data_IF_197133314984
#
_entry.id   IF_197133314984
#
_cell.length_a   1.000
_cell.length_b   1.000
_cell.length_c   1.000
_cell.angle_alpha   90.00
_cell.angle_beta   90.00
_cell.angle_gamma   90.00
#
_symmetry.space_group_name_H-M   'P 1'
#
loop_
_entity.id
_entity.type
_entity.pdbx_description
1 polymer ?
#
# COMPACT_ATOMS: atom_id res chain seq x y z
N UNK A 1 25.70 14.66 14.40
CA UNK A 1 26.44 13.64 15.35
C UNK A 1 26.49 14.01 16.80
N UNK A 2 25.44 13.39 17.62
CA UNK A 2 24.32 13.26 18.86
C UNK A 2 25.08 12.36 20.14
N UNK A 3 26.02 12.85 20.97
CA UNK A 3 26.33 12.43 22.13
C UNK A 3 25.16 12.23 23.22
N UNK A 4 25.11 11.01 23.78
CA UNK A 4 24.05 10.67 25.18
C UNK A 4 24.30 10.09 26.10
N UNK A 5 23.77 10.39 27.38
CA UNK A 5 24.60 9.13 28.02
C UNK A 5 23.38 8.05 28.50
N UNK A 6 23.89 6.92 28.42
CA UNK A 6 23.00 5.53 28.66
C UNK A 6 22.01 6.00 29.30
N UNK A 7 21.79 6.56 30.58
CA UNK A 7 20.40 7.25 31.16
C UNK A 7 19.74 8.16 30.32
N UNK A 8 20.37 9.08 29.91
CA UNK A 8 19.55 9.57 29.02
C UNK A 8 18.76 9.14 27.40
N UNK A 9 19.85 8.19 26.94
CA UNK A 9 19.24 6.96 26.12
C UNK A 9 18.06 6.44 26.19
N UNK A 10 17.99 5.70 27.82
CA UNK A 10 16.89 4.96 28.46
C UNK A 10 15.90 5.66 28.08
N UNK A 11 16.30 7.10 28.36
CA UNK A 11 15.01 7.94 28.55
C UNK A 11 14.03 8.60 27.40
N UNK A 12 14.81 8.60 26.55
CA UNK A 12 14.68 9.15 25.13
C UNK A 12 14.64 8.13 23.86
N UNK A 13 14.58 6.65 24.12
CA UNK A 13 15.23 6.00 22.81
C UNK A 13 14.05 5.74 21.96
N UNK A 14 13.25 6.03 21.93
CA UNK A 14 12.35 6.13 20.49
C UNK A 14 12.45 7.13 19.63
N UNK A 15 12.79 7.89 20.46
CA UNK A 15 13.18 9.43 19.63
C UNK A 15 14.85 9.42 18.78
N UNK A 16 15.66 8.94 20.14
CA UNK A 16 16.98 8.72 19.08
C UNK A 16 17.12 7.71 18.23
N UNK A 17 15.92 6.59 18.12
CA UNK A 17 16.10 5.98 17.06
C UNK A 17 15.39 6.56 16.16
N UNK A 18 14.19 7.24 16.25
CA UNK A 18 13.73 8.12 14.77
C UNK A 18 15.10 9.00 13.91
N UNK A 19 15.87 9.57 14.97
CA UNK A 19 17.00 10.18 14.66
C UNK A 19 17.54 9.89 13.64
N UNK A 20 18.19 8.43 14.16
CA UNK A 20 18.59 7.34 13.30
C UNK A 20 18.35 7.17 12.25
N UNK A 21 16.79 6.45 12.28
CA UNK A 21 16.36 6.62 10.67
C UNK A 21 15.81 7.71 9.73
N UNK A 22 16.11 8.92 10.70
CA UNK A 22 16.86 9.84 9.67
C UNK A 22 17.59 10.52 9.34
N UNK A 23 18.44 9.38 9.21
CA UNK A 23 20.28 9.55 8.90
C UNK A 23 20.98 10.13 9.54
N UNK A 24 20.53 10.59 11.18
CA UNK A 24 21.72 11.80 12.44
C UNK A 24 22.64 10.44 13.07
N UNK A 25 23.45 10.90 13.44
CA UNK A 25 24.34 9.60 13.90
C UNK A 25 24.73 10.25 15.42
N UNK A 26 24.30 8.86 16.32
CA UNK A 26 23.64 9.04 17.26
C UNK A 26 24.84 7.92 18.25
N UNK A 27 25.76 8.32 19.54
CA UNK A 27 26.00 7.88 20.22
C UNK A 27 25.84 7.85 21.69
N UNK A 28 25.87 6.85 22.17
CA UNK A 28 25.68 6.63 23.76
C UNK A 28 27.21 6.01 24.29
N UNK A 29 27.08 6.80 25.63
CA UNK A 29 28.20 7.11 26.31
C UNK A 29 27.95 6.57 27.96
N UNK A 30 28.30 5.31 28.10
CA UNK A 30 28.62 4.42 29.75
C UNK A 30 30.11 4.06 30.02
N UNK A 31 30.47 4.97 31.04
CA UNK A 31 31.22 4.26 32.15
C UNK A 31 32.87 4.23 31.06
N UNK A 32 32.91 5.48 30.16
CA UNK A 32 33.83 5.32 28.86
C UNK A 32 33.67 4.96 27.72
N UNK A 33 32.41 3.79 27.74
CA UNK A 33 32.55 2.59 26.72
C UNK A 33 31.61 3.89 26.18
N UNK A 34 31.68 3.91 24.39
CA UNK A 34 30.95 4.51 23.34
C UNK A 34 30.15 3.65 22.62
N UNK A 35 29.03 3.73 22.23
CA UNK A 35 28.13 2.63 21.63
C UNK A 35 27.47 3.29 20.20
N UNK A 36 27.85 3.22 19.12
CA UNK A 36 27.06 4.05 18.02
C UNK A 36 25.77 3.12 17.94
N UNK A 37 24.53 3.84 17.54
CA UNK A 37 23.31 3.55 16.92
C UNK A 37 23.58 3.42 15.55
N UNK A 38 23.16 2.31 14.71
CA UNK A 38 23.45 2.32 12.98
C UNK A 38 21.65 1.83 13.02
N UNK A 39 21.06 2.29 12.12
CA UNK A 39 20.18 1.40 11.05
C UNK A 39 21.41 -0.13 10.55
N UNK A 40 20.41 -1.10 10.98
CA UNK A 40 20.79 -2.60 10.16
C UNK A 40 19.91 -2.75 9.25
N UNK A 41 19.97 -2.67 7.87
CA UNK A 41 19.25 -2.77 6.81
C UNK A 41 18.80 -4.26 7.22
N UNK A 42 17.46 -4.52 7.35
CA UNK A 42 16.72 -5.67 7.91
C UNK A 42 16.91 -6.35 6.31
N UNK A 43 16.95 -7.23 5.94
CA UNK A 43 17.50 -8.09 4.64
C UNK A 43 15.95 -8.65 4.40
N UNK A 44 14.50 -8.36 5.19
CA UNK A 44 13.48 -8.31 4.34
C UNK A 44 13.77 -7.27 3.28
N UNK A 45 13.53 -8.77 1.85
CA UNK A 45 12.92 -8.91 0.88
C UNK A 45 12.08 -7.68 0.77
N UNK A 46 11.75 -6.67 -0.19
CA UNK A 46 11.22 -5.94 -0.32
C UNK A 46 9.12 -6.25 -0.55
N UNK A 47 9.19 -5.89 0.70
CA UNK A 47 7.79 -6.54 0.73
C UNK A 47 6.52 -6.99 -0.33
N UNK A 48 6.75 -8.14 -0.69
CA UNK A 48 6.02 -8.60 -2.22
C UNK A 48 5.00 -7.66 -1.78
N UNK A 49 4.73 -7.33 -2.96
CA UNK A 49 3.47 -5.65 -3.15
C UNK A 49 2.35 -6.83 -2.60
N UNK A 50 1.79 -6.78 -0.98
CA UNK A 50 0.63 -7.11 -0.95
C UNK A 50 -0.76 -7.78 -2.25
N UNK A 51 -0.47 -8.91 -2.88
CA UNK A 51 -1.50 -8.82 -3.88
C UNK A 51 -2.88 -8.84 -2.92
N UNK A 52 -3.68 -7.88 -3.61
CA UNK A 52 -5.05 -7.59 -3.60
C UNK A 52 -5.73 -9.16 -3.33
N UNK A 53 -6.38 -9.39 -1.90
CA UNK A 53 -7.10 -10.71 -1.94
C UNK A 53 -8.54 -11.03 -2.81
N UNK A 54 -8.38 -9.56 -3.83
CA UNK A 54 -9.62 -9.88 -4.37
C UNK A 54 -9.43 -9.39 -5.70
N UNK A 55 -9.72 -10.00 -6.56
CA UNK A 55 -9.86 -10.31 -7.87
C UNK A 55 -10.93 -9.59 -8.60
N UNK A 56 -11.07 -8.48 -9.29
CA UNK A 56 -12.33 -7.99 -10.08
C UNK A 56 -12.27 -8.78 -11.39
N UNK A 57 -13.50 -9.13 -11.42
CA UNK A 57 -14.28 -9.72 -12.73
C UNK A 57 -14.75 -8.84 -13.61
N UNK A 58 -14.91 -7.98 -13.08
CA UNK A 58 -15.92 -7.09 -14.25
C UNK A 58 -15.16 -5.54 -13.63
N UNK A 59 -14.31 -4.69 -14.43
CA UNK A 59 -13.67 -3.67 -14.50
C UNK A 59 -15.14 -2.25 -14.73
N UNK A 60 -16.13 -2.69 -14.76
CA UNK A 60 -16.89 -1.30 -15.09
C UNK A 60 -17.62 -1.08 -13.90
N UNK A 61 -17.65 -2.16 -12.58
CA UNK A 61 -17.93 -2.01 -11.40
C UNK A 61 -16.66 -0.98 -10.57
N UNK A 62 -15.60 -0.83 -11.44
CA UNK A 62 -14.43 0.67 -11.02
C UNK A 62 -14.65 1.40 -11.54
N UNK A 63 -15.99 1.83 -12.57
CA UNK A 63 -16.08 3.12 -13.36
C UNK A 63 -17.42 3.97 -12.29
N UNK A 64 -17.57 3.15 -11.42
CA UNK A 64 -19.03 3.73 -10.68
C UNK A 64 -19.91 3.78 -11.12
N UNK A 65 -20.13 3.69 -12.67
CA UNK A 65 -21.62 3.87 -12.94
C UNK A 65 -22.30 2.47 -12.66
N UNK A 66 -23.33 2.04 -12.53
CA UNK A 66 -24.05 1.36 -11.91
C UNK A 66 -25.28 1.79 -10.90
N UNK A 67 -26.69 1.17 -11.32
CA UNK A 67 -27.57 1.32 -10.37
C UNK A 67 -28.52 0.29 -10.29
N UNK A 68 -28.95 -0.06 -8.52
CA UNK A 68 -29.69 -0.72 -8.51
C UNK A 68 -31.48 -0.33 -8.99
N UNK A 69 -32.59 -1.43 -9.55
CA UNK A 69 -33.24 -0.95 -9.48
C UNK A 69 -34.02 -2.02 -8.95
N UNK A 70 -35.10 -1.69 -7.62
CA UNK A 70 -36.11 -2.69 -6.94
C UNK A 70 -37.54 -2.99 -7.89
N UNK A 71 -37.66 -4.19 -7.66
CA UNK A 71 -39.05 -4.47 -8.12
C UNK A 71 -39.71 -4.81 -7.13
N UNK A 72 -41.32 -4.42 -7.66
CA UNK A 72 -42.69 -4.78 -6.81
C UNK A 72 -42.64 -6.04 -5.28
N UNK A 73 -41.81 -6.44 -5.20
CA UNK A 73 -41.23 -7.58 -4.61
C UNK A 73 -40.02 -7.26 -3.08
N UNK A 74 -39.42 -5.74 -3.96
CA UNK A 74 -38.45 -6.10 -2.99
C UNK A 74 -37.13 -6.09 -3.23
N UNK A 75 -36.96 -7.43 -4.36
CA UNK A 75 -35.64 -7.43 -5.05
C UNK A 75 -34.78 -6.30 -5.62
N UNK A 76 -33.50 -6.61 -5.34
CA UNK A 76 -32.74 -5.30 -5.75
C UNK A 76 -32.37 -6.13 -7.64
N UNK A 77 -32.52 -5.40 -8.26
CA UNK A 77 -31.54 -6.46 -9.50
C UNK A 77 -30.58 -5.02 -10.12
N UNK A 78 -29.09 -5.76 -10.02
CA UNK A 78 -28.11 -4.88 -10.68
C UNK A 78 -28.28 -4.53 -11.89
N UNK A 79 -28.13 -2.98 -12.28
CA UNK A 79 -28.39 -2.75 -13.83
C UNK A 79 -27.00 -1.95 -14.14
N UNK A 80 -26.09 -2.49 -14.76
CA UNK A 80 -24.59 -1.84 -15.51
C UNK A 80 -25.04 -1.01 -16.75
N UNK A 81 -24.78 0.69 -16.24
CA UNK A 81 -24.50 1.88 -17.10
C UNK A 81 -23.49 1.05 -18.24
N UNK A 82 -24.31 0.25 -19.01
CA UNK A 82 -22.85 0.27 -20.30
C UNK A 82 -22.44 1.17 -21.26
N UNK A 83 -21.51 1.52 -20.95
CA UNK A 83 -20.99 2.72 -22.49
C UNK A 83 -20.77 1.76 -23.14
N UNK A 84 -21.64 2.21 -24.72
CA UNK A 84 -21.54 1.34 -25.59
C UNK A 84 -19.92 1.87 -25.78
N UNK A 85 -19.26 0.63 -25.93
CA UNK A 85 -17.51 0.83 -26.23
C UNK A 85 -17.20 -1.17 -26.77
N UNK A 86 -18.09 -1.13 -27.45
CA UNK A 86 -17.71 -2.33 -28.52
C UNK A 86 -18.86 -2.53 -29.22
N UNK A 87 -18.65 -1.66 -30.54
CA UNK A 87 -19.65 -1.82 -31.58
C UNK A 87 -18.29 -1.45 -32.58
N UNK A 88 -17.43 -2.57 -33.34
CA UNK A 88 -16.16 -2.26 -34.47
C UNK A 88 -15.84 -4.17 -34.83
N UNK A 89 -16.43 -4.42 -35.92
CA UNK A 89 -15.54 -5.70 -35.92
C UNK A 89 -16.37 -6.61 -36.82
N UNK A 90 -17.35 -6.54 -37.93
CA UNK A 90 -17.36 -6.26 -38.88
C UNK A 90 -17.70 -7.62 -39.88
N UNK A 91 -18.77 -7.67 -40.17
CA UNK A 91 -19.39 -8.48 -40.99
C UNK A 91 -18.35 -8.64 -42.52
N UNK A 92 -17.86 -9.71 -43.04
CA UNK A 92 -17.27 -10.08 -44.19
C UNK A 92 -17.21 -11.53 -44.85
N UNK A 93 -18.96 -12.01 -45.04
CA UNK A 93 -18.78 -12.78 -46.05
C UNK A 93 -17.99 -12.70 -47.22
N UNK A 94 -16.93 -14.02 -47.78
CA UNK A 94 -16.92 -14.37 -49.32
C UNK A 94 -16.40 -15.19 -49.30
N UNK A 95 -16.98 -15.97 -49.59
CA UNK A 95 -17.09 -17.48 -50.15
C UNK A 95 -16.47 -17.60 -51.65
N UNK A 96 -15.84 -19.12 -52.29
CA UNK A 96 -16.39 -19.19 -53.64
C UNK A 96 -15.91 -20.74 -53.17
#
# INVERSE_FOLDING_TARGET
MKCVTATEGRRLLFRLLDEVERGEEVVLERAGVRFRLSLEASTSAPAASAQSPFVVRDPTLLDGEWSWVGDQHGKLNYRPHGHPSSASGTDRSHDP
#
